data_IF_358862724488
#
_entry.id   IF_358862724488
#
_cell.length_a   1.000
_cell.length_b   1.000
_cell.length_c   1.000
_cell.angle_alpha   90.00
_cell.angle_beta   90.00
_cell.angle_gamma   90.00
#
_symmetry.space_group_name_H-M   'P 1'
#
loop_
_entity.id
_entity.type
_entity.pdbx_description
1 polymer ?
#
# COMPACT_ATOMS: atom_id res chain seq x y z
N UNK A 1 -10.62 13.16 -20.24
CA UNK A 1 -10.22 11.87 -20.12
C UNK A 1 -10.05 11.73 -18.61
N UNK A 2 -9.68 12.96 -17.69
CA UNK A 2 -8.82 13.14 -16.32
C UNK A 2 -10.40 12.64 -15.73
N UNK A 3 -11.63 13.30 -15.61
CA UNK A 3 -12.81 13.38 -15.25
C UNK A 3 -13.34 11.62 -15.04
N UNK A 4 -13.11 10.66 -15.92
CA UNK A 4 -13.47 9.72 -15.64
C UNK A 4 -12.94 8.33 -15.69
N UNK A 5 -11.60 8.85 -14.89
CA UNK A 5 -10.52 7.68 -14.18
C UNK A 5 -11.02 8.24 -12.88
N UNK A 6 -11.02 9.19 -12.41
CA UNK A 6 -11.51 9.23 -11.14
C UNK A 6 -12.72 9.13 -10.68
N UNK A 7 -13.81 9.16 -11.25
CA UNK A 7 -15.15 8.67 -10.89
C UNK A 7 -15.55 6.93 -11.15
N UNK A 8 -14.08 6.50 -11.96
CA UNK A 8 -14.45 4.92 -11.76
C UNK A 8 -13.22 4.54 -10.29
N UNK A 9 -12.36 5.54 -10.42
CA UNK A 9 -11.98 5.10 -8.87
C UNK A 9 -13.02 5.35 -7.60
N UNK A 10 -13.99 6.47 -7.43
CA UNK A 10 -14.63 6.76 -6.24
C UNK A 10 -15.63 5.26 -6.57
N UNK A 11 -16.25 4.54 -7.53
CA UNK A 11 -16.61 3.46 -7.99
C UNK A 11 -15.93 2.46 -7.54
N UNK A 12 -14.51 2.33 -7.34
CA UNK A 12 -13.95 1.45 -6.83
C UNK A 12 -13.92 1.07 -5.78
N UNK A 13 -13.86 2.09 -4.93
CA UNK A 13 -13.78 2.37 -3.55
C UNK A 13 -14.83 2.29 -2.98
N UNK A 14 -16.21 2.57 -3.23
CA UNK A 14 -17.40 1.93 -3.00
C UNK A 14 -17.45 0.69 -3.23
N UNK A 15 -17.39 0.20 -4.04
CA UNK A 15 -17.61 -1.63 -4.66
C UNK A 15 -16.15 -2.18 -4.61
N UNK A 16 -15.16 -2.08 -3.68
CA UNK A 16 -14.00 -2.74 -3.17
C UNK A 16 -14.68 -4.34 -3.05
N UNK A 17 -15.43 -4.08 -1.53
CA UNK A 17 -15.78 -5.28 -1.48
C UNK A 17 -16.63 -6.46 -2.90
N UNK A 18 -17.10 -6.06 -3.36
CA UNK A 18 -17.86 -6.80 -4.67
C UNK A 18 -16.79 -6.98 -5.73
N UNK A 19 -15.90 -6.59 -5.94
CA UNK A 19 -14.60 -6.36 -7.10
C UNK A 19 -14.15 -7.37 -6.48
N UNK A 20 -13.77 -7.42 -5.15
CA UNK A 20 -13.20 -8.42 -4.70
C UNK A 20 -13.58 -9.66 -4.61
N UNK A 21 -14.67 -10.00 -4.01
CA UNK A 21 -15.51 -10.94 -3.95
C UNK A 21 -16.00 -11.83 -5.82
N UNK A 22 -16.08 -10.96 -6.24
CA UNK A 22 -16.22 -11.40 -7.87
C UNK A 22 -14.68 -12.10 -8.01
N UNK A 23 -13.74 -11.03 -8.08
CA UNK A 23 -12.66 -11.95 -8.66
C UNK A 23 -11.82 -13.14 -8.07
N UNK A 24 -12.10 -13.16 -6.12
CA UNK A 24 -12.06 -14.39 -6.11
C UNK A 24 -12.87 -15.49 -5.89
N UNK A 25 -14.01 -15.43 -6.85
CA UNK A 25 -15.10 -16.25 -7.41
C UNK A 25 -14.47 -16.64 -8.68
N UNK A 26 -14.39 -15.84 -9.04
CA UNK A 26 -13.54 -15.71 -10.96
C UNK A 26 -12.84 -16.64 -10.78
N UNK A 27 -11.86 -16.31 -9.85
CA UNK A 27 -10.60 -16.75 -9.85
C UNK A 27 -10.94 -18.36 -9.41
N UNK A 28 -11.90 -18.89 -8.09
CA UNK A 28 -12.46 -19.88 -8.06
C UNK A 28 -12.85 -21.09 -8.55
N UNK A 29 -13.50 -20.05 -9.92
CA UNK A 29 -14.02 -20.76 -11.04
C UNK A 29 -12.89 -21.54 -12.49
N UNK A 30 -12.38 -20.75 -12.28
CA UNK A 30 -11.06 -21.02 -13.13
C UNK A 30 -10.67 -22.05 -12.89
N UNK A 31 -9.65 -22.25 -11.41
CA UNK A 31 -9.15 -22.95 -10.83
C UNK A 31 -10.04 -24.47 -10.79
N UNK A 32 -11.19 -24.45 -10.56
CA UNK A 32 -11.88 -25.32 -10.25
C UNK A 32 -12.56 -26.43 -11.96
N UNK A 33 -12.42 -25.18 -12.80
CA UNK A 33 -12.01 -25.83 -14.16
C UNK A 33 -11.25 -26.53 -14.47
N UNK A 34 -10.24 -25.95 -14.20
CA UNK A 34 -8.57 -26.56 -14.57
C UNK A 34 -8.42 -28.07 -13.77
N UNK A 35 -8.97 -27.84 -12.80
CA UNK A 35 -9.11 -29.12 -11.31
C UNK A 35 -9.38 -29.95 -11.99
N UNK A 36 -10.76 -29.97 -12.55
CA UNK A 36 -12.07 -30.86 -13.14
C UNK A 36 -11.76 -31.23 -14.63
N UNK A 37 -10.42 -30.46 -15.45
CA UNK A 37 -10.42 -30.87 -16.84
C UNK A 37 -9.34 -32.36 -16.73
N UNK A 38 -10.08 -32.95 -17.68
CA UNK A 38 -9.11 -34.53 -18.36
C UNK A 38 -7.72 -33.85 -18.82
N UNK A 39 -7.89 -32.75 -19.66
CA UNK A 39 -6.83 -31.84 -20.19
C UNK A 39 -5.89 -31.33 -19.34
N UNK A 40 -4.28 -31.52 -19.74
CA UNK A 40 -3.24 -30.77 -19.32
C UNK A 40 -3.75 -29.17 -19.38
N UNK A 41 -3.35 -28.64 -17.90
CA UNK A 41 -3.71 -27.58 -17.59
C UNK A 41 -2.67 -25.80 -18.29
N UNK A 42 -1.92 -26.28 -19.22
CA UNK A 42 -1.12 -25.89 -19.48
C UNK A 42 -1.03 -24.47 -20.24
N UNK A 43 -2.47 -24.17 -20.80
CA UNK A 43 -3.08 -23.44 -22.16
C UNK A 43 -3.46 -22.42 -20.83
N UNK A 44 -4.43 -22.93 -19.94
CA UNK A 44 -5.25 -22.29 -18.68
C UNK A 44 -4.03 -21.15 -18.17
N UNK A 45 -2.94 -21.96 -17.26
CA UNK A 45 -1.81 -21.66 -16.89
C UNK A 45 -1.09 -20.47 -17.67
N UNK A 46 -0.54 -20.63 -18.88
CA UNK A 46 -0.38 -19.61 -19.40
C UNK A 46 -1.31 -18.03 -19.91
N UNK A 47 -2.58 -18.58 -19.91
CA UNK A 47 -4.11 -17.57 -19.79
C UNK A 47 -4.01 -17.02 -18.40
N UNK A 48 -3.67 -17.54 -17.15
CA UNK A 48 -3.41 -16.74 -15.98
C UNK A 48 -2.14 -15.99 -15.89
N UNK A 49 -1.42 -16.52 -16.01
CA UNK A 49 0.01 -15.93 -16.08
C UNK A 49 0.27 -14.14 -17.00
N UNK A 50 -0.68 -14.58 -18.27
CA UNK A 50 -0.54 -13.05 -19.66
C UNK A 50 -1.59 -12.84 -18.36
N UNK A 51 -3.06 -12.88 -17.92
CA UNK A 51 -4.29 -11.65 -17.26
C UNK A 51 -2.89 -11.41 -16.12
N UNK A 52 -2.48 -11.93 -15.12
CA UNK A 52 -1.79 -11.61 -14.15
C UNK A 52 -1.21 -10.46 -14.65
N UNK A 53 0.37 -10.89 -15.19
CA UNK A 53 1.00 -9.69 -15.74
C UNK A 53 0.20 -8.33 -16.52
N UNK A 54 -0.47 -8.70 -17.13
CA UNK A 54 -2.03 -7.53 -17.50
C UNK A 54 -2.27 -6.67 -16.61
N UNK A 55 -2.92 -7.67 -15.55
CA UNK A 55 -3.54 -6.63 -14.71
C UNK A 55 -2.36 -5.61 -13.86
N UNK A 56 -1.07 -6.49 -13.80
CA UNK A 56 -0.32 -5.63 -12.92
C UNK A 56 0.31 -4.48 -13.42
N UNK A 57 0.67 -4.85 -14.60
CA UNK A 57 0.83 -3.78 -15.53
C UNK A 57 -0.39 -2.35 -15.95
N UNK A 58 -1.30 -2.87 -15.79
CA UNK A 58 -2.90 -2.18 -15.48
C UNK A 58 -2.87 -1.28 -14.10
N UNK A 59 -2.76 -1.89 -13.41
CA UNK A 59 -2.68 -1.47 -11.57
C UNK A 59 -1.36 -0.46 -11.47
N UNK A 60 -0.52 -1.06 -11.76
CA UNK A 60 0.88 0.15 -12.35
C UNK A 60 0.09 1.64 -12.76
N UNK A 61 -0.51 1.58 -13.85
CA UNK A 61 -0.71 2.76 -14.67
C UNK A 61 -1.87 3.15 -13.80
N UNK A 62 -2.66 2.64 -13.07
CA UNK A 62 -3.82 3.11 -12.31
C UNK A 62 -2.92 3.89 -11.20
N UNK A 63 -2.28 3.20 -10.77
CA UNK A 63 -1.55 3.61 -9.55
C UNK A 63 -1.46 4.97 -9.41
N UNK A 64 -0.36 5.04 -11.08
CA UNK A 64 0.60 6.15 -11.25
C UNK A 64 -0.09 7.17 -11.86
N UNK A 65 -1.24 6.89 -12.49
CA UNK A 65 -2.08 8.13 -12.71
C UNK A 65 -3.03 9.00 -11.75
N UNK A 66 -3.36 7.87 -10.56
CA UNK A 66 -4.15 8.06 -9.61
C UNK A 66 -3.25 8.81 -8.39
N UNK A 67 -1.63 9.01 -8.00
CA UNK A 67 -0.84 9.24 -7.93
C UNK A 67 -0.94 10.89 -8.67
N UNK A 68 -1.04 11.01 -9.60
CA UNK A 68 -0.79 12.47 -10.20
C UNK A 68 -2.28 13.14 -9.59
N UNK A 69 -3.29 12.53 -9.34
CA UNK A 69 -4.06 13.43 -9.64
C UNK A 69 -4.94 13.02 -7.40
N UNK A 70 -4.44 12.72 -6.65
CA UNK A 70 -4.42 12.31 -5.62
C UNK A 70 -5.05 13.93 -4.92
N UNK A 71 -6.11 13.89 -4.56
CA UNK A 71 -6.83 15.49 -4.29
C UNK A 71 -5.94 15.76 -2.57
N UNK A 72 -5.29 16.22 -2.16
CA UNK A 72 -3.94 16.47 -1.05
C UNK A 72 -4.95 16.97 0.05
N UNK A 73 -6.19 16.50 0.13
CA UNK A 73 -6.86 17.09 1.14
C UNK A 73 -7.44 15.87 2.36
N UNK A 74 -8.01 15.90 3.39
CA UNK A 74 -9.21 15.52 4.10
C UNK A 74 -10.04 15.49 3.88
N UNK A 75 -11.21 14.41 4.06
CA UNK A 75 -12.13 14.17 3.97
C UNK A 75 -13.33 15.00 5.17
N UNK A 76 -14.11 15.75 5.29
CA UNK A 76 -14.49 16.35 6.21
C UNK A 76 -16.11 15.33 6.68
N UNK A 77 -15.85 14.14 7.48
CA UNK A 77 -17.54 13.42 7.30
C UNK A 77 -17.41 13.09 9.19
N UNK A 78 -18.52 13.16 9.84
CA UNK A 78 -18.74 13.00 10.53
C UNK A 78 -18.32 13.49 11.73
N UNK A 79 -18.17 14.66 11.77
CA UNK A 79 -17.14 15.62 13.12
C UNK A 79 -15.80 15.24 12.89
N UNK A 80 -15.34 14.66 11.66
CA UNK A 80 -14.25 14.03 11.90
C UNK A 80 -13.21 14.85 10.70
N UNK A 81 -11.93 14.53 10.58
CA UNK A 81 -11.11 14.64 9.11
C UNK A 81 -10.94 13.54 8.94
N UNK A 82 -10.72 12.71 7.80
CA UNK A 82 -10.48 11.89 7.45
C UNK A 82 -9.43 11.51 6.05
N UNK A 83 -8.43 11.05 6.03
CA UNK A 83 -7.49 10.71 5.11
C UNK A 83 -8.17 9.51 4.34
N UNK A 84 -8.68 9.86 2.43
CA UNK A 84 -9.15 9.16 1.99
C UNK A 84 -8.40 7.68 2.49
N UNK A 85 -9.17 6.35 1.84
CA UNK A 85 -8.27 5.16 2.55
C UNK A 85 -8.57 4.60 1.00
N UNK A 86 -7.46 4.36 -0.21
CA UNK A 86 -7.38 4.18 -0.95
C UNK A 86 -6.99 2.84 -1.06
N UNK A 87 -7.63 1.91 -2.02
CA UNK A 87 -7.43 0.19 -1.97
C UNK A 87 -6.72 -0.34 -2.78
N UNK A 88 -5.03 0.51 -2.36
CA UNK A 88 -3.88 0.09 -2.83
C UNK A 88 -3.90 -1.53 -3.13
N UNK A 89 -3.60 -1.93 -1.71
CA UNK A 89 -3.72 -3.56 -2.02
C UNK A 89 -4.66 -4.29 -2.29
N UNK A 90 -6.07 -3.49 -2.65
CA UNK A 90 -6.93 -4.41 -3.76
C UNK A 90 -6.25 -4.98 -4.68
N UNK A 91 -5.29 -4.20 -5.10
CA UNK A 91 -3.96 -4.30 -6.71
C UNK A 91 -2.85 -5.31 -6.21
N UNK A 92 -2.53 -5.92 -4.92
CA UNK A 92 -1.57 -6.57 -4.19
C UNK A 92 -1.84 -7.99 -4.14
N UNK A 93 -3.38 -7.95 -3.82
CA UNK A 93 -4.17 -9.22 -3.55
C UNK A 93 -4.51 -10.20 -4.79
N UNK A 94 -4.90 -9.23 -5.93
CA UNK A 94 -5.81 -10.01 -6.96
C UNK A 94 -4.31 -10.63 -8.05
N UNK A 95 -3.30 -10.13 -7.91
CA UNK A 95 -2.03 -11.05 -8.45
C UNK A 95 -1.42 -12.01 -7.67
N UNK A 96 -1.43 -11.89 -6.16
CA UNK A 96 -1.00 -12.55 -5.72
C UNK A 96 -1.70 -14.16 -5.64
N UNK A 97 -3.37 -13.76 -5.44
CA UNK A 97 -4.16 -14.61 -5.71
C UNK A 97 -4.17 -15.71 -7.01
N UNK A 98 -3.75 -14.80 -7.98
CA UNK A 98 -3.19 -15.72 -9.54
C UNK A 98 -2.28 -16.25 -9.79
N UNK A 99 -0.80 -15.87 -8.55
CA UNK A 99 0.06 -16.68 -8.25
C UNK A 99 -0.25 -17.81 -7.47
N UNK A 100 -1.13 -17.87 -6.54
CA UNK A 100 -1.58 -19.13 -6.13
C UNK A 100 -2.28 -20.14 -6.98
N UNK A 101 -3.06 -19.74 -7.75
CA UNK A 101 -4.00 -20.19 -8.70
C UNK A 101 -2.96 -20.71 -9.52
N UNK A 102 -1.48 -20.50 -10.18
CA UNK A 102 -0.63 -21.29 -11.03
C UNK A 102 0.08 -21.70 -10.36
N UNK A 103 -0.03 -21.89 -8.63
CA UNK A 103 0.26 -23.25 -8.22
C UNK A 103 -0.39 -24.49 -7.93
N UNK A 104 -1.39 -23.81 -7.63
CA UNK A 104 -2.64 -25.31 -7.29
C UNK A 104 -3.42 -25.98 -8.27
N UNK A 105 -2.98 -25.00 -9.59
CA UNK A 105 -3.81 -25.76 -10.91
C UNK A 105 -2.64 -27.21 -11.59
N UNK A 106 -1.39 -26.44 -11.17
CA UNK A 106 -0.87 -28.15 -11.64
C UNK A 106 -0.71 -29.08 -10.49
N UNK A 107 -0.39 -28.63 -9.18
CA UNK A 107 -0.30 -30.18 -8.29
C UNK A 107 -1.44 -30.25 -8.09
N UNK A 108 -2.94 -30.28 -8.02
CA UNK A 108 -4.47 -30.76 -7.95
C UNK A 108 -4.61 -31.33 -9.61
N UNK A 109 -4.21 -31.31 -10.73
CA UNK A 109 -3.73 -31.61 -11.82
C UNK A 109 -3.11 -33.15 -11.69
N UNK A 110 -1.44 -33.53 -11.64
CA UNK A 110 -0.79 -34.56 -11.13
C UNK A 110 -1.26 -35.13 -10.36
N UNK A 111 -2.06 -34.69 -8.29
CA UNK A 111 -2.32 -35.77 -7.95
C UNK A 111 -3.61 -36.49 -8.19
N UNK A 112 -4.16 -35.53 -8.99
CA UNK A 112 -5.56 -36.14 -9.56
C UNK A 112 -5.38 -37.23 -10.79
N UNK A 113 -4.51 -37.10 -11.37
CA UNK A 113 -4.50 -38.08 -13.18
C UNK A 113 -3.09 -38.77 -13.12
N UNK A 114 -2.17 -38.30 -12.33
CA UNK A 114 -0.81 -39.17 -12.35
C UNK A 114 -0.64 -39.91 -10.96
N UNK A 115 -1.72 -39.43 -10.17
CA UNK A 115 -1.76 -40.26 -9.00
C UNK A 115 -0.24 -40.16 -7.85
N UNK A 116 0.36 -38.94 -8.18
CA UNK A 116 1.46 -38.28 -7.30
C UNK A 116 1.34 -37.20 -6.87
N UNK A 117 1.14 -37.24 -5.17
CA UNK A 117 0.92 -36.22 -4.63
C UNK A 117 2.64 -35.83 -4.10
N UNK A 118 3.08 -34.35 -4.63
CA UNK A 118 3.97 -33.87 -4.17
C UNK A 118 3.54 -33.15 -2.77
N UNK A 119 4.22 -33.38 -1.53
CA UNK A 119 4.15 -32.48 -0.41
C UNK A 119 4.11 -31.10 -0.09
N UNK A 120 5.54 -31.09 -1.01
CA UNK A 120 5.88 -29.38 -1.20
C UNK A 120 5.59 -28.04 -1.91
N UNK A 121 4.03 -29.06 -3.27
CA UNK A 121 3.36 -27.78 -3.57
C UNK A 121 2.13 -27.34 -2.83
N UNK A 122 1.71 -28.21 -1.84
CA UNK A 122 0.53 -27.99 -0.74
C UNK A 122 1.60 -27.20 0.05
N UNK A 123 2.78 -26.94 0.44
CA UNK A 123 3.32 -26.51 1.66
C UNK A 123 3.77 -25.14 0.98
N UNK A 124 3.71 -24.64 0.13
CA UNK A 124 4.02 -23.17 -1.31
C UNK A 124 3.05 -22.98 -1.07
N UNK A 125 1.69 -23.48 -1.35
CA UNK A 125 0.38 -22.92 -1.62
C UNK A 125 0.31 -22.41 0.29
N UNK A 126 0.26 -23.33 0.63
CA UNK A 126 -0.18 -22.92 1.95
C UNK A 126 0.67 -21.60 2.90
N UNK A 127 1.81 -21.65 2.56
CA UNK A 127 2.94 -20.49 2.60
C UNK A 127 2.76 -18.97 1.86
N UNK A 128 2.16 -19.13 0.64
CA UNK A 128 1.92 -18.18 0.30
C UNK A 128 0.38 -17.69 0.17
N UNK A 129 -0.79 -18.50 1.08
CA UNK A 129 -1.88 -18.37 1.08
C UNK A 129 -2.42 -17.96 2.56
N UNK A 130 -0.91 -17.84 3.91
CA UNK A 130 -0.87 -17.18 4.68
C UNK A 130 -0.83 -16.06 5.33
N UNK A 131 0.11 -15.27 4.27
CA UNK A 131 -0.32 -13.66 4.33
C UNK A 131 -1.35 -13.27 4.06
N UNK A 132 -2.48 -13.62 3.34
CA UNK A 132 -3.91 -13.50 3.06
C UNK A 132 -4.80 -13.36 3.89
N UNK A 133 -4.51 -14.13 4.93
CA UNK A 133 -5.12 -14.15 6.24
C UNK A 133 -4.77 -12.73 7.23
N UNK A 134 -3.28 -12.72 6.88
CA UNK A 134 -3.00 -11.42 7.40
C UNK A 134 -3.63 -10.27 7.33
N UNK A 135 -3.63 -10.08 5.51
CA UNK A 135 -3.77 -8.25 5.41
C UNK A 135 -5.22 -8.33 4.73
N UNK A 136 -6.22 -9.40 4.98
CA UNK A 136 -7.56 -9.71 4.37
C UNK A 136 -8.31 -8.26 5.54
N UNK A 137 -7.96 -8.29 7.19
CA UNK A 137 -8.60 -6.98 7.48
C UNK A 137 -8.53 -5.40 6.82
N UNK A 138 -6.94 -5.71 6.69
CA UNK A 138 -6.03 -4.57 6.49
C UNK A 138 -7.45 -3.91 4.91
N UNK A 139 -7.30 -4.96 4.11
CA UNK A 139 -8.28 -4.38 2.69
C UNK A 139 -10.23 -4.23 3.07
N UNK A 140 -10.29 -4.61 4.21
CA UNK A 140 -11.72 -4.62 4.28
C UNK A 140 -11.64 -3.13 5.05
N UNK A 141 -11.24 -2.57 5.83
CA UNK A 141 -10.65 -1.71 6.91
C UNK A 141 -10.36 -0.43 5.76
N UNK A 142 -9.22 -0.81 5.15
CA UNK A 142 -7.95 0.52 4.36
C UNK A 142 -6.99 0.46 5.55
N UNK A 143 -6.30 1.43 4.93
CA UNK A 143 -5.31 2.39 6.20
C UNK A 143 -5.38 3.44 5.86
N UNK A 144 -5.31 4.13 6.65
CA UNK A 144 -5.49 6.16 6.76
C UNK A 144 -5.40 6.34 8.19
N UNK A 145 -6.15 7.50 9.02
CA UNK A 145 -5.61 8.44 9.67
C UNK A 145 -7.05 8.90 9.85
N UNK A 146 -7.52 9.15 11.13
CA UNK A 146 -8.72 9.89 11.46
C UNK A 146 -8.24 10.85 12.50
N UNK A 147 -8.83 12.19 11.94
CA UNK A 147 -8.43 13.11 13.55
C UNK A 147 -9.83 13.60 13.63
N UNK A 148 -9.99 13.50 15.42
CA UNK A 148 -10.98 13.82 15.71
C UNK A 148 -10.78 14.62 16.75
N UNK A 149 -11.91 15.26 17.74
CA UNK A 149 -11.77 16.10 18.90
C UNK A 149 -10.74 15.60 20.38
N UNK A 150 -11.13 14.13 20.10
CA UNK A 150 -10.77 13.54 21.46
C UNK A 150 -9.22 12.98 20.77
N UNK A 151 -8.96 12.70 19.82
CA UNK A 151 -7.30 12.24 19.07
C UNK A 151 -7.21 11.45 17.68
N UNK A 152 -6.49 11.25 17.81
CA UNK A 152 -6.27 10.63 16.41
C UNK A 152 -6.08 9.01 16.43
N UNK A 153 -6.96 8.50 15.65
CA UNK A 153 -7.12 6.78 14.99
C UNK A 153 -6.38 6.56 13.92
N UNK A 154 -5.43 5.68 14.00
CA UNK A 154 -4.84 5.39 12.67
C UNK A 154 -5.21 3.63 12.80
N UNK A 155 -5.56 3.37 11.66
CA UNK A 155 -6.40 2.72 11.25
C UNK A 155 -4.92 1.70 10.06
N UNK A 156 -4.69 0.61 10.61
CA UNK A 156 -3.44 -0.11 9.95
C UNK A 156 -4.25 -1.72 9.22
N UNK A 157 -3.04 -2.29 8.76
CA UNK A 157 -3.55 -3.46 7.96
C UNK A 157 -3.76 -4.55 9.10
N UNK A 158 -3.16 -4.63 10.13
CA UNK A 158 -3.12 -5.58 11.33
C UNK A 158 -3.55 -4.68 12.60
N UNK A 159 -4.12 -3.87 12.56
CA UNK A 159 -5.10 -3.23 13.60
C UNK A 159 -5.18 -1.90 13.53
N UNK A 160 -5.69 -1.68 15.19
CA UNK A 160 -5.82 0.32 14.78
C UNK A 160 -5.33 0.63 16.48
N UNK A 161 -4.35 2.12 16.01
CA UNK A 161 -4.41 3.10 17.03
C UNK A 161 -4.73 4.13 17.84
N UNK A 162 -5.24 4.19 18.62
CA UNK A 162 -6.12 4.94 19.21
C UNK A 162 -4.81 6.26 20.20
N UNK A 163 -4.76 7.60 19.45
CA UNK A 163 -3.78 8.13 20.03
C UNK A 163 -4.77 9.79 21.10
N UNK A 164 -4.78 9.45 22.30
CA UNK A 164 -5.67 10.91 22.49
C UNK A 164 -4.07 11.77 22.45
N UNK A 165 -5.15 12.89 22.45
CA UNK A 165 -4.35 14.38 22.46
C UNK A 165 -3.25 14.44 23.39
N UNK A 166 -3.91 13.89 24.29
CA UNK A 166 -2.88 14.19 26.07
C UNK A 166 -1.72 13.30 25.76
N UNK A 167 -1.43 12.49 25.14
CA UNK A 167 -0.45 11.40 24.64
C UNK A 167 0.50 12.10 23.97
N UNK A 168 0.21 12.87 23.47
CA UNK A 168 1.08 13.90 21.87
C UNK A 168 2.52 14.75 23.20
N UNK A 169 3.88 14.81 22.69
CA UNK A 169 4.11 16.14 23.12
C UNK A 169 3.50 17.17 22.55
N UNK A 170 3.16 18.37 23.46
CA UNK A 170 2.81 19.73 22.40
C UNK A 170 3.63 20.30 21.27
N UNK A 171 5.05 19.62 21.43
CA UNK A 171 5.66 20.59 20.22
C UNK A 171 5.88 18.85 19.28
N UNK A 172 5.41 19.02 18.44
CA UNK A 172 5.74 17.68 17.46
C UNK A 172 6.38 18.09 16.57
N UNK A 173 7.66 17.31 16.51
CA UNK A 173 8.84 17.59 15.28
C UNK A 173 8.21 17.73 13.99
N UNK A 174 7.96 18.65 13.12
CA UNK A 174 7.64 18.21 11.80
C UNK A 174 9.08 17.74 11.25
N UNK A 175 9.28 16.57 11.51
CA UNK A 175 10.47 16.10 10.90
C UNK A 175 10.04 14.79 9.55
N UNK A 176 10.36 15.19 8.40
CA UNK A 176 9.86 14.48 7.21
C UNK A 176 10.23 13.14 7.54
N UNK A 177 9.42 12.16 7.58
CA UNK A 177 9.47 11.02 8.07
C UNK A 177 9.85 10.46 6.47
N UNK A 178 11.11 9.33 6.65
CA UNK A 178 11.40 8.82 5.74
C UNK A 178 10.71 8.21 4.54
N UNK A 179 9.19 7.84 4.74
CA UNK A 179 8.49 6.97 3.68
C UNK A 179 6.81 8.22 3.20
N UNK A 180 6.80 8.35 2.30
CA UNK A 180 5.38 9.04 1.59
C UNK A 180 4.39 8.50 2.55
N UNK A 181 3.60 8.81 3.03
CA UNK A 181 2.37 8.40 3.86
C UNK A 181 2.57 7.95 5.15
N UNK A 182 3.16 8.35 6.15
CA UNK A 182 4.43 7.95 7.40
C UNK A 182 4.39 9.18 8.07
N UNK A 183 4.08 9.82 9.13
CA UNK A 183 4.17 11.05 10.24
C UNK A 183 4.69 10.39 11.57
N UNK A 184 6.25 10.43 11.66
CA UNK A 184 6.38 10.20 13.07
C UNK A 184 5.78 11.24 14.34
N UNK A 185 5.68 10.45 15.26
CA UNK A 185 4.98 10.95 16.48
C UNK A 185 5.92 10.91 17.76
N UNK A 186 5.86 11.93 18.61
CA UNK A 186 6.42 12.03 19.44
C UNK A 186 5.18 12.43 21.24
N UNK A 187 5.99 10.67 22.19
CA UNK A 187 4.85 11.21 23.13
C UNK A 187 5.49 11.18 24.17
N UNK A 188 4.20 12.34 25.15
CA UNK A 188 4.54 12.38 26.17
C UNK A 188 4.18 11.47 27.52
N UNK A 189 3.06 10.86 27.28
CA UNK A 189 2.03 9.39 27.71
C UNK A 189 1.98 8.27 27.18
N UNK A 190 2.97 7.61 26.83
CA UNK A 190 2.75 6.34 25.96
C UNK A 190 1.33 5.43 26.30
N UNK A 191 1.62 5.60 27.56
CA UNK A 191 0.75 4.65 28.16
C UNK A 191 -0.83 4.92 27.72
N UNK A 192 -1.53 6.18 27.68
CA UNK A 192 -2.84 6.59 27.55
C UNK A 192 -2.96 5.89 25.66
N UNK A 193 -2.30 5.30 24.93
CA UNK A 193 -2.36 4.62 24.12
C UNK A 193 -3.21 3.26 23.97
N UNK A 194 -4.36 3.38 23.30
CA UNK A 194 -4.85 2.46 22.93
C UNK A 194 -4.67 1.59 22.07
N UNK A 195 -4.46 0.20 21.83
CA UNK A 195 -4.21 -0.68 20.73
C UNK A 195 -5.31 -1.71 20.66
N UNK A 196 -5.85 -1.82 19.49
CA UNK A 196 -6.13 -3.57 18.97
C UNK A 196 -5.42 -4.05 17.57
N UNK A 197 -5.12 -5.00 18.06
CA UNK A 197 -4.19 -5.61 17.38
C UNK A 197 -2.44 -6.06 17.09
N UNK A 198 -2.03 -6.13 15.88
CA UNK A 198 -0.34 -6.33 15.59
C UNK A 198 -0.04 -4.93 15.45
N UNK A 199 0.46 -4.16 15.87
CA UNK A 199 0.96 -2.42 15.59
C UNK A 199 2.15 -2.88 15.88
N UNK A 200 3.15 -2.91 14.69
CA UNK A 200 4.78 -2.19 15.02
C UNK A 200 4.92 -1.12 14.89
N UNK A 201 5.17 -0.65 15.19
CA UNK A 201 6.37 0.99 15.59
C UNK A 201 4.91 1.75 15.63
N UNK A 202 4.96 2.01 17.18
CA UNK A 202 3.49 2.75 17.92
C UNK A 202 3.71 4.29 17.52
N UNK A 203 5.02 4.52 17.27
CA UNK A 203 5.25 6.31 17.43
C UNK A 203 4.97 6.67 15.46
N UNK A 204 4.19 6.02 14.58
CA UNK A 204 4.22 6.57 13.11
C UNK A 204 2.36 6.02 13.09
N UNK A 205 2.25 7.27 12.01
CA UNK A 205 1.03 7.17 11.83
C UNK A 205 0.99 6.83 10.35
N UNK A 206 0.26 6.11 9.70
CA UNK A 206 0.47 5.43 8.30
C UNK A 206 -0.97 5.68 7.75
N UNK A 207 -1.35 6.14 6.43
CA UNK A 207 -2.47 6.88 5.47
C UNK A 207 -1.81 6.79 4.47
N UNK A 208 -2.57 6.79 3.17
CA UNK A 208 -2.52 7.33 1.83
C UNK A 208 -3.54 7.81 1.22
N UNK A 209 -3.23 8.66 0.43
CA UNK A 209 -4.03 9.86 -0.37
C UNK A 209 -4.13 11.30 -0.08
N UNK A 210 -3.30 11.82 1.01
CA UNK A 210 -3.47 12.94 1.69
C UNK A 210 -1.96 13.44 1.67
N UNK A 211 -1.65 14.47 1.27
CA UNK A 211 -0.39 14.92 1.76
C UNK A 211 -0.16 14.65 3.02
N UNK A 212 1.44 14.38 2.94
CA UNK A 212 2.00 14.14 4.60
C UNK A 212 2.41 15.30 5.15
N UNK A 213 2.27 16.65 4.92
CA UNK A 213 2.94 17.69 5.65
C UNK A 213 1.83 17.98 5.92
N UNK A 214 0.62 17.98 5.33
CA UNK A 214 -0.86 18.63 5.99
C UNK A 214 -1.39 17.94 7.10
N UNK A 215 -0.78 16.46 7.15
CA UNK A 215 -1.30 15.65 7.99
C UNK A 215 -0.31 16.11 9.50
N UNK A 216 0.99 15.97 9.10
CA UNK A 216 1.92 16.66 10.28
C UNK A 216 1.72 18.09 11.03
N UNK A 217 1.37 18.87 9.94
CA UNK A 217 0.82 20.23 10.26
C UNK A 217 -0.49 20.47 10.90
N UNK A 218 -1.43 19.06 10.49
CA UNK A 218 -2.47 19.42 11.47
C UNK A 218 -2.21 18.71 12.66
N UNK A 219 -1.81 17.85 13.15
CA UNK A 219 -0.87 17.04 14.16
C UNK A 219 -0.27 17.94 14.83
N UNK A 220 0.48 18.71 14.97
CA UNK A 220 1.35 19.82 15.35
C UNK A 220 0.78 20.99 15.77
N UNK A 221 -0.66 21.24 14.77
CA UNK A 221 -1.53 22.24 15.71
C UNK A 221 -2.40 21.69 16.32
N UNK A 222 -3.00 21.08 16.68
CA UNK A 222 -3.49 20.39 17.60
C UNK A 222 -3.43 20.22 18.82
N UNK A 223 -2.24 19.67 18.79
CA UNK A 223 -1.28 19.16 20.05
C UNK A 223 -1.07 20.25 20.63
N UNK A 224 -0.89 21.63 20.32
CA UNK A 224 -0.34 22.92 20.34
C UNK A 224 -1.29 23.47 21.07
N UNK A 225 -2.75 23.36 20.38
CA UNK A 225 -4.13 24.32 20.54
C UNK A 225 -5.04 23.33 20.71
N UNK A 226 -5.13 23.00 22.65
CA UNK A 226 -6.48 22.29 22.79
C UNK A 226 -7.73 22.73 22.61
N UNK A 227 -7.57 24.20 22.51
CA UNK A 227 -9.02 24.80 22.33
C UNK A 227 -9.23 24.56 21.02
N UNK A 228 -8.44 24.60 20.17
CA UNK A 228 -9.22 24.47 18.65
C UNK A 228 -9.07 23.10 18.17
N UNK A 229 -9.19 22.03 19.07
CA UNK A 229 -9.62 21.10 18.65
C UNK A 229 -11.40 20.18 18.38
N UNK A 230 -11.95 21.18 18.83
CA UNK A 230 -13.47 21.23 18.64
C UNK A 230 -13.61 21.70 17.78
N UNK A 231 -12.92 22.52 16.58
CA UNK A 231 -12.94 22.67 15.14
C UNK A 231 -13.08 21.40 14.21
N UNK A 232 -12.22 20.43 15.00
CA UNK A 232 -11.77 18.98 14.09
C UNK A 232 -12.94 18.75 13.11
N UNK A 233 -13.18 18.68 12.05
CA UNK A 233 -14.61 17.94 11.65
C UNK A 233 -15.44 18.82 11.25
N UNK A 234 -15.22 20.04 11.38
CA UNK A 234 -15.96 20.88 10.59
C UNK A 234 -15.32 21.74 9.51
N UNK A 235 -16.17 22.11 8.33
CA UNK A 235 -15.74 23.21 7.12
C UNK A 235 -14.47 24.16 7.44
N UNK A 236 -14.91 25.43 8.61
CA UNK A 236 -14.36 26.01 8.91
C UNK A 236 -12.97 25.79 9.22
N UNK A 237 -12.95 24.28 10.45
CA UNK A 237 -11.79 23.94 11.05
C UNK A 237 -10.80 23.35 9.42
N UNK A 238 -11.28 22.67 8.53
CA UNK A 238 -10.65 22.21 7.65
C UNK A 238 -9.82 23.62 6.56
N UNK A 239 -10.60 24.61 6.04
CA UNK A 239 -9.82 25.73 5.89
C UNK A 239 -8.77 26.29 6.23
N UNK A 240 -9.02 26.51 7.88
CA UNK A 240 -7.86 27.35 8.56
C UNK A 240 -6.91 26.27 8.83
N UNK A 241 -6.74 25.02 8.74
CA UNK A 241 -6.00 24.11 8.95
C UNK A 241 -5.14 23.92 6.84
N UNK A 242 -5.90 24.33 6.09
CA UNK A 242 -5.14 24.23 4.29
C UNK A 242 -4.76 25.39 4.34
N UNK A 243 -5.09 26.75 5.40
CA UNK A 243 -4.55 28.19 5.84
C UNK A 243 -3.05 27.91 5.91
N UNK A 244 -3.34 27.34 7.22
CA UNK A 244 -2.02 26.94 8.07
C UNK A 244 -0.80 26.39 7.23
N UNK A 245 -0.91 25.37 6.49
CA UNK A 245 -0.22 24.19 5.34
C UNK A 245 0.35 25.58 4.78
N UNK A 246 -0.81 26.20 3.71
CA UNK A 246 -0.27 26.94 2.74
C UNK A 246 1.09 28.09 3.65
N UNK A 247 0.88 28.19 4.06
CA UNK A 247 1.77 29.35 5.27
C UNK A 247 3.17 28.63 5.77
N UNK A 248 2.71 27.58 6.11
CA UNK A 248 4.21 26.66 6.25
C UNK A 248 4.79 26.20 5.25
N UNK A 249 4.17 25.99 4.15
CA UNK A 249 4.87 25.32 2.85
C UNK A 249 6.18 26.49 2.66
N UNK A 250 6.60 27.69 2.24
CA UNK A 250 7.44 28.37 1.59
C UNK A 250 8.91 27.72 2.79
N UNK A 251 8.56 27.92 3.94
CA UNK A 251 9.70 27.50 5.08
C UNK A 251 10.05 26.25 4.67
N UNK A 252 9.87 24.98 4.25
CA UNK A 252 10.01 23.94 4.09
C UNK A 252 10.29 23.24 2.90
N UNK A 253 10.19 24.15 1.50
CA UNK A 253 10.95 23.85 0.64
C UNK A 253 12.58 24.55 0.25
N UNK A 254 12.63 24.95 1.60
CA UNK A 254 14.13 25.89 1.73
C UNK A 254 15.46 24.34 2.72
N UNK A 255 14.21 23.73 3.57
CA UNK A 255 14.87 22.76 4.40
C UNK A 255 15.32 21.99 3.36
N UNK A 256 17.05 21.54 3.75
CA UNK A 256 17.97 20.24 2.51
C UNK A 256 17.11 19.25 2.83
N UNK A 257 16.98 18.54 1.44
CA UNK A 257 15.92 17.26 1.65
C UNK A 257 16.72 15.99 2.24
N UNK A 258 16.04 15.59 3.22
CA UNK A 258 16.57 14.45 4.09
C UNK A 258 17.80 13.80 3.14
N UNK A 259 18.98 12.98 2.97
CA UNK A 259 19.24 12.19 2.28
C UNK A 259 19.10 11.06 2.92
N UNK A 260 18.35 10.28 1.57
CA UNK A 260 17.50 8.76 2.06
C UNK A 260 17.76 7.86 2.41
N UNK A 261 17.61 7.78 4.31
CA UNK A 261 18.24 6.93 4.58
C UNK A 261 18.28 5.16 4.11
N UNK A 262 19.96 5.30 4.35
CA UNK A 262 19.90 3.42 2.76
C UNK A 262 19.14 2.48 2.99
N UNK A 263 18.57 2.39 1.81
CA UNK A 263 17.73 1.23 1.33
C UNK A 263 17.92 0.21 2.12
N UNK A 264 17.38 -0.16 3.56
CA UNK A 264 16.73 -1.11 3.92
C UNK A 264 16.15 -2.24 3.01
N UNK A 265 16.98 -2.70 2.49
CA UNK A 265 15.82 -4.20 1.97
C UNK A 265 15.24 -4.68 2.69
N UNK A 266 13.50 -4.27 2.61
CA UNK A 266 12.91 -4.78 3.61
C UNK A 266 12.64 -6.37 3.88
N UNK A 267 12.78 -7.05 4.61
CA UNK A 267 12.77 -8.43 5.38
C UNK A 267 11.69 -9.38 4.25
N UNK A 268 10.89 -8.98 3.65
CA UNK A 268 9.76 -9.37 2.53
C UNK A 268 10.72 -9.35 0.99
N UNK A 269 11.80 -8.65 1.16
CA UNK A 269 12.70 -9.18 -0.02
C UNK A 269 13.83 -10.52 0.09
N UNK A 270 14.13 -10.85 1.09
CA UNK A 270 14.94 -11.80 1.99
C UNK A 270 13.83 -13.62 1.94
N UNK A 271 12.62 -12.89 2.59
CA UNK A 271 11.72 -14.25 2.38
C UNK A 271 11.63 -14.49 0.84
N UNK A 272 11.66 -13.45 0.03
CA UNK A 272 10.59 -13.72 -1.47
C UNK A 272 11.82 -14.55 -2.28
N UNK A 273 13.24 -14.10 -2.27
CA UNK A 273 14.38 -14.54 -2.43
C UNK A 273 14.65 -15.70 -1.57
N UNK A 274 14.48 -16.51 -0.33
CA UNK A 274 14.61 -17.43 -0.14
C UNK A 274 13.64 -18.37 -0.49
N UNK A 275 12.46 -17.93 -0.67
CA UNK A 275 11.54 -18.89 -1.39
C UNK A 275 12.08 -19.55 -2.80
N UNK A 276 12.31 -18.39 -3.67
CA UNK A 276 12.96 -18.29 -4.75
C UNK A 276 14.32 -19.79 -4.67
N UNK A 277 15.01 -19.24 -4.00
CA UNK A 277 16.31 -20.74 -3.84
C UNK A 277 15.49 -21.89 -3.43
N UNK A 278 14.99 -21.57 -2.53
CA UNK A 278 14.25 -22.89 -1.76
C UNK A 278 13.72 -23.99 -2.95
N UNK A 279 13.09 -23.33 -3.36
CA UNK A 279 12.12 -23.75 -4.93
C UNK A 279 13.16 -24.18 -5.52
N UNK A 280 14.37 -23.72 -6.11
CA UNK A 280 15.66 -24.18 -7.05
C UNK A 280 16.35 -25.58 -6.52
N UNK A 281 16.27 -26.17 -5.62
CA UNK A 281 16.58 -27.38 -5.15
C UNK A 281 16.17 -28.50 -6.14
N UNK A 282 17.01 -29.64 -6.34
CA UNK A 282 16.54 -30.19 -7.95
C UNK A 282 15.97 -31.68 -7.08
N UNK A 283 14.85 -32.05 -7.48
CA UNK A 283 15.29 -33.27 -8.16
C UNK A 283 14.63 -33.44 -9.77
N UNK A 284 15.27 -34.20 -10.39
CA UNK A 284 15.19 -34.07 -11.86
C UNK A 284 14.43 -33.90 -12.93
N UNK A 285 12.95 -33.97 -12.37
CA UNK A 285 11.95 -34.38 -12.88
C UNK A 285 10.78 -33.01 -13.30
N UNK A 286 10.53 -31.70 -13.35
CA UNK A 286 9.77 -30.89 -13.45
C UNK A 286 10.69 -29.56 -13.92
N UNK A 287 11.20 -29.52 -15.16
CA UNK A 287 11.70 -28.30 -16.03
C UNK A 287 10.76 -27.23 -15.66
N UNK A 288 9.65 -27.73 -16.21
CA UNK A 288 8.62 -26.56 -16.46
C UNK A 288 8.20 -25.78 -15.43
N UNK A 289 8.31 -25.93 -14.03
CA UNK A 289 8.21 -25.42 -12.99
C UNK A 289 8.85 -24.57 -12.49
N UNK A 290 10.47 -24.78 -12.59
CA UNK A 290 11.41 -24.13 -12.36
C UNK A 290 11.39 -22.77 -12.87
N UNK A 291 11.68 -22.60 -14.41
CA UNK A 291 11.29 -21.72 -14.74
C UNK A 291 9.96 -20.19 -14.52
N UNK A 292 8.87 -21.07 -14.11
CA UNK A 292 7.75 -20.32 -13.30
C UNK A 292 8.48 -19.62 -12.01
N UNK A 293 8.79 -20.41 -11.34
CA UNK A 293 9.30 -20.02 -9.97
C UNK A 293 9.96 -18.60 -9.85
N UNK A 294 11.33 -19.11 -10.80
CA UNK A 294 12.30 -17.75 -11.24
C UNK A 294 11.07 -16.79 -11.89
N UNK A 295 10.48 -17.24 -12.78
CA UNK A 295 9.68 -15.79 -12.77
C UNK A 295 8.88 -15.10 -11.80
N UNK A 296 8.32 -15.60 -10.92
CA UNK A 296 7.45 -15.16 -10.17
C UNK A 296 8.45 -14.45 -9.10
N UNK A 297 9.82 -14.72 -8.36
CA UNK A 297 10.70 -14.24 -8.02
C UNK A 297 11.05 -12.98 -8.84
N UNK A 298 11.38 -13.03 -10.29
CA UNK A 298 11.63 -12.32 -11.24
C UNK A 298 10.60 -11.22 -11.07
N UNK A 299 8.75 -11.50 -11.19
CA UNK A 299 7.93 -9.91 -11.05
C UNK A 299 7.70 -9.92 -9.51
N UNK A 300 8.14 -10.52 -8.25
CA UNK A 300 8.06 -9.84 -7.37
C UNK A 300 8.93 -8.88 -7.21
N UNK A 301 10.37 -9.31 -7.56
CA UNK A 301 11.43 -8.47 -8.36
C UNK A 301 11.31 -7.11 -9.00
N UNK A 302 10.84 -7.32 -9.86
CA UNK A 302 10.58 -6.19 -11.07
C UNK A 302 9.32 -5.28 -10.02
N UNK A 303 8.09 -5.74 -9.54
CA UNK A 303 7.05 -5.05 -8.72
C UNK A 303 8.02 -4.12 -7.75
N UNK A 304 8.72 -4.64 -6.95
CA UNK A 304 9.66 -3.65 -5.72
C UNK A 304 10.54 -3.17 -6.60
N UNK A 305 10.94 -3.19 -7.63
CA UNK A 305 12.39 -2.01 -8.35
C UNK A 305 11.22 -1.43 -9.04
N UNK A 306 10.10 -1.62 -10.02
CA UNK A 306 9.08 -0.62 -9.86
C UNK A 306 8.56 0.31 -9.01
N UNK A 307 8.31 0.54 -8.23
CA UNK A 307 8.26 0.81 -6.69
C UNK A 307 9.15 1.33 -6.12
N UNK A 308 10.88 1.01 -6.45
CA UNK A 308 11.87 2.05 -6.37
C UNK A 308 12.21 2.80 -7.20
N UNK A 309 12.14 2.95 -8.63
CA UNK A 309 12.23 3.32 -9.83
C UNK A 309 10.96 4.91 -9.47
N UNK A 310 9.77 3.87 -9.43
CA UNK A 310 8.84 5.37 -9.38
C UNK A 310 9.36 6.47 -8.20
N UNK A 311 9.82 6.05 -7.38
CA UNK A 311 10.68 7.13 -6.16
C UNK A 311 11.74 7.49 -6.56
N UNK A 312 12.74 7.90 -7.67
CA UNK A 312 13.63 8.00 -8.04
C UNK A 312 13.06 9.07 -9.25
N UNK A 313 12.55 8.87 -10.04
CA UNK A 313 12.09 9.98 -10.86
C UNK A 313 11.32 11.21 -10.42
N UNK A 314 10.63 10.92 -9.65
CA UNK A 314 10.34 12.42 -9.03
C UNK A 314 11.35 12.96 -8.30
N UNK A 315 12.42 12.52 -8.25
CA UNK A 315 13.54 13.20 -7.71
C UNK A 315 14.57 14.21 -8.52
N UNK A 316 14.09 13.56 -10.21
CA UNK A 316 14.81 14.63 -11.28
C UNK A 316 14.46 15.70 -11.52
N UNK A 317 12.79 16.06 -11.87
CA UNK A 317 12.40 16.25 -11.90
C UNK A 317 11.88 18.06 -10.70
N UNK A 318 12.54 17.78 -9.82
CA UNK A 318 12.56 19.12 -8.61
C UNK A 318 14.11 19.37 -8.64
N UNK A 319 15.13 19.39 -9.55
CA UNK A 319 16.53 19.70 -9.52
C UNK A 319 16.31 20.26 -10.54
N UNK A 320 15.49 20.78 -11.41
CA UNK A 320 16.16 22.12 -12.55
C UNK A 320 16.67 22.88 -11.72
N UNK A 321 17.85 23.52 -12.17
CA UNK A 321 18.37 24.84 -11.67
C UNK A 321 17.58 25.62 -12.07
N UNK A 322 16.98 26.74 -10.94
CA UNK A 322 16.55 27.81 -11.32
C UNK A 322 17.66 28.59 -11.66
N UNK A 323 17.48 28.36 -13.12
CA UNK A 323 18.47 29.55 -14.04
C UNK A 323 18.29 31.11 -12.99
N UNK A 324 19.10 31.74 -12.71
CA UNK A 324 19.15 33.04 -12.04
C UNK A 324 18.35 34.04 -13.60
N UNK A 325 17.51 35.18 -13.65
CA UNK A 325 16.63 35.43 -14.16
C UNK A 325 17.80 36.80 -14.53
N UNK A 326 18.98 36.74 -16.03
CA UNK A 326 20.03 37.10 -16.30
C UNK A 326 18.96 38.60 -17.03
N UNK A 327 17.86 39.22 -16.34
CA UNK A 327 16.91 40.51 -17.33
C UNK A 327 17.14 41.54 -16.35
N UNK A 328 18.00 41.84 -15.40
CA UNK A 328 17.99 42.98 -14.74
C UNK A 328 19.84 43.60 -14.84
N UNK A 329 20.25 43.92 -15.59
CA UNK A 329 21.39 45.43 -16.10
C UNK A 329 20.57 46.35 -17.18
N UNK A 330 20.42 47.43 -16.01
CA UNK A 330 19.72 48.29 -16.13
C UNK A 330 20.81 48.86 -17.70
#
# INVERSE_FOLDING_TARGET
MGIVIFAWWMVAVRYRRAIFVLAVLGLAAVVAVGTLSPREPTGLILGLFVAMVVLLVLLMLVVRVARRRVPTGLEVTGGAFRSPRPSFFLGLVLPHLCAIAIFVLPGSWTARYEHVVDPNWLLVVALSAAPIGLYLPGLWRGVGVILTPDGIRSDRYLGTLTIPWDALADVQPVQPADARGEVRLTYTRPELLRRTGLLPHRDRIYFEGTDRDLIADAVAHYAAHPAARSTIGSHTGYENLQQLHADATPARRHAPEPIPSRWKISGSFLIAALATVAAARPPAALTGSRIMIGLIGLLCFLGAAANLYTRSTTRKQSRRPVLPNSGQWS
#
